data_IF_947718378596
#
_entry.id   IF_947718378596
#
_cell.length_a   1.000
_cell.length_b   1.000
_cell.length_c   1.000
_cell.angle_alpha   90.00
_cell.angle_beta   90.00
_cell.angle_gamma   90.00
#
_symmetry.space_group_name_H-M   'P 1'
#
loop_
_entity.id
_entity.type
_entity.pdbx_description
1 polymer ?
#
# COMPACT_ATOMS: atom_id res chain seq x y z
N UNK A 1 -2.18 -26.94 -0.27
CA UNK A 1 -1.66 -27.89 -0.67
C UNK A 1 -1.41 -27.99 -1.90
N UNK A 2 -2.32 -27.78 -2.55
CA UNK A 2 -2.23 -27.60 -4.34
C UNK A 2 -0.98 -26.62 -4.51
N UNK A 3 -1.43 -25.27 -4.26
CA UNK A 3 -0.59 -23.84 -4.28
C UNK A 3 0.59 -24.29 -3.70
N UNK A 4 0.97 -24.68 -2.55
CA UNK A 4 1.78 -24.91 -1.81
C UNK A 4 3.47 -25.95 -3.22
N UNK A 5 2.51 -27.07 -3.33
CA UNK A 5 3.32 -27.81 -3.87
C UNK A 5 3.62 -27.66 -5.37
N UNK A 6 2.73 -26.70 -6.15
CA UNK A 6 3.44 -25.81 -7.07
C UNK A 6 4.17 -25.18 -7.01
N UNK A 7 4.28 -24.11 -5.97
CA UNK A 7 5.63 -23.52 -5.12
C UNK A 7 6.86 -24.54 -5.46
N UNK A 8 6.98 -25.47 -5.04
CA UNK A 8 7.74 -26.18 -4.71
C UNK A 8 7.78 -26.92 -5.74
N UNK A 9 7.67 -26.83 -7.03
CA UNK A 9 7.48 -27.01 -7.92
C UNK A 9 7.24 -28.12 -9.02
N UNK A 10 6.39 -28.74 -8.54
CA UNK A 10 5.51 -30.14 -9.20
C UNK A 10 4.46 -30.20 -10.17
N UNK A 11 4.38 -30.52 -10.59
CA UNK A 11 3.50 -30.53 -11.90
C UNK A 11 1.70 -31.07 -11.24
N UNK A 12 1.01 -30.41 -11.98
CA UNK A 12 -0.49 -30.82 -12.01
C UNK A 12 -0.82 -32.47 -11.70
N UNK A 13 0.26 -33.33 -12.63
CA UNK A 13 -0.11 -34.03 -12.75
C UNK A 13 0.83 -35.36 -11.45
N UNK A 14 1.91 -34.60 -11.27
CA UNK A 14 2.71 -35.09 -9.73
C UNK A 14 1.48 -35.05 -8.39
N UNK A 15 1.17 -33.71 -8.77
CA UNK A 15 0.31 -33.28 -7.33
C UNK A 15 -1.03 -34.29 -7.12
N UNK A 16 -1.85 -34.53 -8.43
CA UNK A 16 -2.72 -35.33 -8.81
C UNK A 16 -2.70 -37.08 -8.27
N UNK A 17 -1.31 -37.28 -8.71
CA UNK A 17 -0.55 -38.75 -8.05
C UNK A 17 -0.32 -38.96 -6.96
N UNK A 18 -0.10 -38.12 -6.22
CA UNK A 18 -0.25 -37.99 -4.43
C UNK A 18 -0.62 -37.83 -3.71
N UNK A 19 -1.99 -36.49 -4.04
CA UNK A 19 -3.23 -36.42 -4.19
C UNK A 19 -4.21 -37.49 -4.21
N UNK A 20 -4.20 -38.53 -5.04
CA UNK A 20 -5.29 -39.68 -5.30
C UNK A 20 -5.97 -39.12 -6.12
N UNK A 21 -6.04 -38.33 -7.17
CA UNK A 21 -7.08 -37.26 -7.68
C UNK A 21 -6.55 -37.44 -9.04
N UNK A 22 -7.46 -36.81 -9.44
CA UNK A 22 -7.43 -36.07 -11.41
C UNK A 22 -6.78 -35.11 -11.54
N UNK A 23 -5.94 -34.97 -12.56
CA UNK A 23 -5.05 -33.96 -12.78
C UNK A 23 -6.15 -32.78 -13.31
N UNK A 24 -7.24 -32.94 -14.02
CA UNK A 24 -8.41 -31.97 -13.87
C UNK A 24 -9.17 -31.75 -12.57
N UNK A 25 -9.19 -32.38 -11.95
CA UNK A 25 -9.37 -31.65 -10.29
C UNK A 25 -8.54 -30.77 -9.81
N UNK A 26 -7.13 -31.16 -9.88
CA UNK A 26 -6.33 -30.05 -9.64
C UNK A 26 -5.96 -29.08 -10.33
N UNK A 27 -6.41 -29.11 -11.40
CA UNK A 27 -6.78 -27.48 -12.37
C UNK A 27 -7.56 -27.17 -12.19
N UNK A 28 -8.97 -27.32 -11.41
CA UNK A 28 -9.95 -26.59 -11.07
C UNK A 28 -9.76 -26.32 -9.82
N UNK A 29 -9.11 -26.72 -8.62
CA UNK A 29 -8.92 -26.60 -7.64
C UNK A 29 -7.55 -24.99 -7.34
N UNK A 30 -6.83 -25.17 -8.72
CA UNK A 30 -5.97 -24.07 -8.57
C UNK A 30 -6.82 -22.45 -9.31
N UNK A 31 -7.39 -22.84 -10.30
CA UNK A 31 -7.99 -22.11 -11.04
C UNK A 31 -8.87 -21.51 -9.95
N UNK A 32 -9.75 -22.25 -9.36
CA UNK A 32 -10.31 -21.60 -7.73
C UNK A 32 -9.57 -20.91 -6.76
N UNK A 33 -8.50 -21.33 -6.29
CA UNK A 33 -7.57 -21.09 -5.32
C UNK A 33 -6.88 -19.12 -6.53
N UNK A 34 -6.47 -19.33 -7.83
CA UNK A 34 -6.07 -17.86 -8.03
C UNK A 34 -7.42 -17.20 -8.18
N UNK A 35 -8.20 -17.59 -8.36
CA UNK A 35 -9.63 -16.53 -8.36
C UNK A 35 -9.82 -15.39 -7.13
N UNK A 36 -10.00 -16.91 -6.00
CA UNK A 36 -9.77 -16.19 -4.98
C UNK A 36 -8.74 -15.50 -4.45
N UNK A 37 -7.56 -15.24 -4.58
CA UNK A 37 -6.20 -14.57 -4.75
C UNK A 37 -7.07 -13.01 -5.39
N UNK A 38 -7.17 -13.16 -6.24
CA UNK A 38 -7.48 -12.10 -7.96
C UNK A 38 -8.63 -11.18 -6.75
N UNK A 39 -9.67 -11.97 -6.33
CA UNK A 39 -10.89 -11.16 -5.70
C UNK A 39 -10.40 -10.63 -4.73
N UNK A 40 -9.89 -11.18 -3.54
CA UNK A 40 -8.77 -10.72 -2.26
C UNK A 40 -8.30 -9.34 -2.40
N UNK A 41 -7.17 -9.83 -3.76
CA UNK A 41 -6.67 -8.64 -3.79
C UNK A 41 -7.30 -7.21 -4.17
N UNK A 42 -8.30 -7.82 -5.10
CA UNK A 42 -9.40 -6.58 -5.59
C UNK A 42 -9.93 -5.72 -4.31
N UNK A 43 -10.51 -6.79 -3.14
CA UNK A 43 -11.29 -6.11 -2.22
C UNK A 43 -10.09 -5.58 -1.26
N UNK A 44 -8.69 -5.89 -1.00
CA UNK A 44 -8.32 -5.47 -0.46
C UNK A 44 -7.92 -3.69 -0.92
N UNK A 45 -7.48 -3.60 -2.49
CA UNK A 45 -7.40 -1.95 -3.44
C UNK A 45 -8.66 -1.81 -3.55
N UNK A 46 -9.60 -2.12 -2.97
CA UNK A 46 -11.25 -1.01 -3.03
C UNK A 46 -10.83 -0.51 -1.65
N UNK A 47 -10.41 -1.38 -0.56
CA UNK A 47 -10.65 -1.08 0.51
C UNK A 47 -9.22 -0.23 0.98
N UNK A 48 -8.51 0.22 -0.10
CA UNK A 48 -7.19 0.79 0.28
C UNK A 48 -7.69 1.98 -0.50
N UNK A 49 -8.38 1.97 -1.66
CA UNK A 49 -8.39 3.61 -2.51
C UNK A 49 -9.41 4.34 -1.52
N UNK A 50 -10.28 3.65 -1.17
CA UNK A 50 -11.04 4.50 -0.06
C UNK A 50 -10.91 5.02 1.74
N UNK A 51 -9.28 4.25 1.73
CA UNK A 51 -9.23 4.61 2.86
C UNK A 51 -7.44 5.68 2.77
N UNK A 52 -7.97 6.90 2.77
CA UNK A 52 -6.75 7.89 3.45
C UNK A 52 -6.85 7.80 4.55
N UNK A 53 -6.02 7.63 5.44
CA UNK A 53 -5.95 7.72 6.97
C UNK A 53 -5.22 8.77 7.66
N UNK A 54 -5.63 9.71 8.07
CA UNK A 54 -5.23 11.24 8.67
C UNK A 54 -3.92 10.26 9.63
N UNK A 55 -2.82 10.87 9.01
CA UNK A 55 -1.66 9.88 9.58
C UNK A 55 -0.93 11.59 10.44
N UNK A 56 -0.56 12.83 10.27
CA UNK A 56 -0.41 13.60 10.89
C UNK A 56 -0.75 14.69 10.00
N UNK A 57 -0.69 16.30 11.27
CA UNK A 57 -1.20 17.75 10.67
C UNK A 57 -0.16 18.21 11.17
N UNK A 58 0.74 19.03 10.08
CA UNK A 58 1.38 19.94 9.85
C UNK A 58 1.25 21.58 10.63
N UNK A 59 1.98 21.46 11.40
CA UNK A 59 1.86 22.95 12.27
C UNK A 59 2.00 24.07 11.46
N UNK A 60 1.24 25.10 11.61
CA UNK A 60 1.55 26.92 10.69
C UNK A 60 2.92 27.03 11.46
N UNK A 61 3.66 27.59 10.52
CA UNK A 61 5.07 28.02 11.15
C UNK A 61 5.65 26.93 10.82
N UNK A 62 5.62 25.52 10.97
CA UNK A 62 7.05 24.09 10.61
C UNK A 62 7.41 24.49 9.74
N UNK A 63 8.67 24.07 9.37
CA UNK A 63 9.33 23.43 7.93
C UNK A 63 9.05 22.14 7.49
N UNK A 64 8.86 21.99 6.44
CA UNK A 64 8.85 21.17 5.30
C UNK A 64 9.34 19.96 5.72
N UNK A 65 11.02 20.26 5.85
CA UNK A 65 11.75 19.45 6.13
C UNK A 65 11.77 18.56 7.34
N UNK A 66 11.54 19.51 8.61
CA UNK A 66 11.18 18.47 9.88
C UNK A 66 10.16 17.80 10.10
N UNK A 67 8.93 18.17 9.12
CA UNK A 67 7.68 17.77 9.38
C UNK A 67 7.47 16.28 8.71
N UNK A 68 8.09 16.30 7.26
CA UNK A 68 9.04 15.42 6.80
C UNK A 68 8.82 14.13 7.72
N UNK A 69 10.10 13.95 8.89
CA UNK A 69 10.35 13.10 9.91
C UNK A 69 8.93 13.02 10.32
N UNK A 70 8.35 13.60 11.20
CA UNK A 70 6.81 13.37 11.74
C UNK A 70 6.15 12.55 10.43
N UNK A 71 5.98 12.75 9.01
CA UNK A 71 5.22 11.93 8.70
C UNK A 71 5.49 10.61 8.41
N UNK A 72 7.23 10.43 8.36
CA UNK A 72 7.53 8.99 7.95
C UNK A 72 7.60 8.25 9.55
N UNK A 73 7.51 9.06 10.57
CA UNK A 73 7.56 8.35 11.75
C UNK A 73 5.80 8.02 12.00
N UNK A 74 4.87 8.85 11.74
CA UNK A 74 3.27 8.38 11.65
C UNK A 74 2.93 7.10 10.99
N UNK A 75 3.95 7.31 10.21
CA UNK A 75 3.33 6.38 8.88
C UNK A 75 4.18 4.88 9.37
N UNK A 76 4.99 4.88 10.24
CA UNK A 76 5.81 3.97 10.63
C UNK A 76 4.95 3.20 11.76
N UNK A 77 4.50 4.47 12.52
CA UNK A 77 3.57 3.50 13.68
C UNK A 77 2.17 2.98 12.96
N UNK A 78 1.91 3.33 11.70
CA UNK A 78 0.79 2.75 11.08
C UNK A 78 1.15 1.44 10.13
N UNK A 79 2.47 1.08 10.56
CA UNK A 79 2.94 -0.60 9.83
C UNK A 79 2.84 0.08 8.33
N UNK A 80 2.30 1.59 7.20
CA UNK A 80 2.59 1.93 6.29
C UNK A 80 4.04 1.79 6.14
N UNK A 81 4.59 1.57 4.49
CA UNK A 81 5.83 2.22 4.22
C UNK A 81 5.77 3.05 2.88
N UNK A 82 6.30 4.46 3.18
CA UNK A 82 6.18 5.64 2.41
C UNK A 82 6.66 5.33 1.12
N UNK A 83 5.92 5.44 0.24
CA UNK A 83 6.77 5.48 -1.54
C UNK A 83 8.08 6.45 -2.10
N UNK A 84 7.54 7.61 -1.05
CA UNK A 84 8.86 8.71 -1.95
C UNK A 84 9.60 8.46 -0.67
N UNK A 85 10.69 9.30 -1.84
CA UNK A 85 11.99 9.96 -1.07
C UNK A 85 11.98 11.16 -0.42
N UNK A 86 12.43 11.81 0.85
CA UNK A 86 12.41 13.03 0.99
C UNK A 86 12.12 14.12 0.40
N UNK A 87 12.79 14.48 -0.73
CA UNK A 87 13.02 15.27 -1.36
C UNK A 87 11.41 15.37 -2.73
N UNK A 88 11.27 13.70 -2.83
CA UNK A 88 9.85 13.41 -3.69
C UNK A 88 8.52 13.98 -2.92
N UNK A 89 8.65 13.98 -1.64
CA UNK A 89 7.48 14.02 -0.44
C UNK A 89 7.40 15.31 -0.45
N UNK A 90 8.54 16.14 -0.06
CA UNK A 90 8.37 17.79 -0.03
C UNK A 90 8.27 17.92 -1.47
N UNK A 91 8.44 17.64 -2.24
CA UNK A 91 7.98 18.36 -3.68
C UNK A 91 6.48 17.71 -3.86
N UNK A 92 5.86 16.77 -3.83
CA UNK A 92 4.43 16.32 -3.31
C UNK A 92 3.71 17.11 -2.77
N UNK A 93 4.11 17.84 -1.36
CA UNK A 93 3.30 18.61 -0.48
C UNK A 93 3.18 20.36 -1.12
N UNK A 94 4.46 20.57 -1.88
CA UNK A 94 4.40 21.73 -2.38
C UNK A 94 3.67 21.92 -3.47
N UNK A 95 3.47 20.82 -4.48
CA UNK A 95 2.32 20.85 -5.92
C UNK A 95 1.22 20.57 -5.17
N UNK A 96 0.97 19.70 -4.00
CA UNK A 96 -0.69 19.83 -3.57
C UNK A 96 -1.26 20.90 -2.79
N UNK A 97 -0.29 21.65 -2.49
CA UNK A 97 -0.71 22.96 -1.66
C UNK A 97 0.36 23.62 -1.86
N UNK A 98 0.62 24.80 -2.69
CA UNK A 98 0.98 25.62 -2.57
C UNK A 98 0.88 26.99 -2.47
N UNK A 99 -0.72 27.21 -2.33
CA UNK A 99 -1.22 28.36 -1.38
C UNK A 99 -0.80 28.44 0.46
N UNK A 100 -0.77 27.10 0.87
CA UNK A 100 -0.25 27.14 2.38
C UNK A 100 0.37 26.59 2.77
N UNK A 101 1.37 27.02 1.54
CA UNK A 101 3.21 27.13 1.70
C UNK A 101 3.73 28.24 1.25
N UNK A 102 4.65 28.90 1.66
CA UNK A 102 5.44 29.75 1.43
C UNK A 102 7.30 29.19 1.59
N UNK A 103 7.18 28.89 0.49
CA UNK A 103 8.56 28.25 0.13
C UNK A 103 8.61 26.83 0.62
N UNK A 104 9.51 26.43 1.81
CA UNK A 104 9.68 25.62 2.27
C UNK A 104 8.80 24.96 3.75
N UNK A 105 8.50 26.71 4.11
CA UNK A 105 7.50 26.82 5.11
C UNK A 105 5.79 26.82 5.17
N UNK A 106 5.37 26.27 6.48
CA UNK A 106 4.09 26.16 6.33
C UNK A 106 3.29 27.08 6.91
N UNK A 107 2.28 27.65 6.10
CA UNK A 107 1.68 28.97 6.64
C UNK A 107 0.39 28.79 7.72
N UNK A 108 -0.42 27.48 7.41
CA UNK A 108 -1.32 27.37 8.11
C UNK A 108 -1.64 25.77 8.41
N UNK A 109 -2.69 25.11 8.72
CA UNK A 109 -2.42 23.75 9.40
C UNK A 109 -2.48 22.68 8.12
N UNK A 110 -1.53 22.19 7.73
CA UNK A 110 -1.99 21.09 7.27
C UNK A 110 -2.37 19.31 7.23
N UNK A 111 -3.35 18.95 6.84
CA UNK A 111 -3.25 17.45 7.12
C UNK A 111 -3.33 16.78 6.12
N UNK A 112 -2.00 15.57 6.65
CA UNK A 112 -1.18 14.66 5.69
C UNK A 112 -2.27 13.61 5.92
N UNK A 113 -2.56 13.07 4.79
CA UNK A 113 -3.53 11.55 4.77
C UNK A 113 -2.47 10.54 4.01
N UNK A 114 -2.48 9.67 4.21
CA UNK A 114 -1.77 8.20 3.67
C UNK A 114 -2.38 7.25 3.31
N UNK A 115 -2.55 6.64 2.45
CA UNK A 115 -3.23 5.31 1.91
C UNK A 115 -2.46 4.22 2.81
N UNK A 116 -2.91 3.15 2.53
CA UNK A 116 -2.39 1.51 2.71
C UNK A 116 -1.20 1.42 1.74
N UNK A 117 -1.10 2.00 0.41
CA UNK A 117 -0.25 1.66 -0.23
C UNK A 117 1.01 2.58 -0.34
N UNK A 118 1.12 3.30 0.60
CA UNK A 118 2.23 4.60 0.90
C UNK A 118 2.25 5.73 -0.12
N UNK A 119 1.02 5.95 -0.60
CA UNK A 119 0.46 7.41 -1.48
C UNK A 119 0.56 8.41 -0.62
N UNK A 120 0.39 9.41 -0.83
CA UNK A 120 0.20 10.61 0.10
C UNK A 120 -0.77 11.66 -0.51
N UNK A 121 -1.77 11.87 0.31
CA UNK A 121 -2.85 12.67 -0.38
C UNK A 121 -2.71 14.14 0.95
N UNK A 122 -3.00 14.94 0.56
CA UNK A 122 -2.80 17.03 1.08
C UNK A 122 -4.16 17.18 0.39
N UNK A 123 -5.17 18.13 1.56
CA UNK A 123 -6.48 18.64 2.01
C UNK A 123 -6.08 19.68 2.12
#
# INVERSE_FOLDING_TARGET
MVIQYRKDGLTQQEIADLLQTTRSNISLIEKSANENIRLAKEALAYVYSQSATLVCTLSAGSELTREAYTIYKSARQLNIKVQYDTGALINRIMLAVPEKLTGTTVKENINIYLNLTGIIYVY
#
